data_IF_492420344317
#
_entry.id   IF_492420344317
#
_cell.length_a   1.000
_cell.length_b   1.000
_cell.length_c   1.000
_cell.angle_alpha   90.00
_cell.angle_beta   90.00
_cell.angle_gamma   90.00
#
_symmetry.space_group_name_H-M   'P 1'
#
loop_
_entity.id
_entity.type
_entity.pdbx_description
1 polymer ?
#
# COMPACT_ATOMS: atom_id res chain seq x y z
N UNK A 1 -29.61 -23.37 50.25
CA UNK A 1 -29.45 -24.77 49.48
C UNK A 1 -29.50 -24.17 47.76
N UNK A 2 -29.01 -24.11 47.47
CA UNK A 2 -27.99 -23.15 45.71
C UNK A 2 -27.20 -24.41 45.30
N UNK A 3 -27.33 -25.41 44.41
CA UNK A 3 -26.08 -25.83 43.26
C UNK A 3 -26.74 -26.50 42.01
N UNK A 4 -26.47 -25.15 41.25
CA UNK A 4 -26.96 -25.04 39.49
C UNK A 4 -25.67 -25.92 38.83
N UNK A 5 -26.50 -26.97 38.10
CA UNK A 5 -25.38 -27.83 37.04
C UNK A 5 -26.07 -27.06 35.43
N UNK A 6 -25.77 -26.19 35.43
CA UNK A 6 -25.58 -25.14 33.95
C UNK A 6 -24.46 -25.37 33.51
N UNK A 7 -24.73 -26.95 32.39
CA UNK A 7 -23.25 -26.91 31.48
C UNK A 7 -22.73 -26.31 30.57
N UNK A 8 -22.82 -25.45 30.53
CA UNK A 8 -21.63 -24.25 29.38
C UNK A 8 -21.02 -24.95 28.27
N UNK A 9 -21.92 -25.12 26.84
CA UNK A 9 -21.36 -25.56 25.58
C UNK A 9 -20.18 -24.47 25.19
N UNK A 10 -18.80 -24.76 25.37
CA UNK A 10 -17.67 -23.76 25.18
C UNK A 10 -18.35 -24.00 23.61
N UNK A 11 -18.11 -22.96 23.11
CA UNK A 11 -18.29 -22.71 21.44
C UNK A 11 -16.51 -22.22 21.36
N UNK A 12 -15.95 -23.61 20.72
CA UNK A 12 -14.62 -23.42 20.26
C UNK A 12 -13.91 -22.59 19.24
N UNK A 13 -13.68 -21.49 19.75
CA UNK A 13 -13.27 -20.96 18.32
C UNK A 13 -12.13 -21.37 17.71
N UNK A 14 -12.38 -22.24 16.28
CA UNK A 14 -11.78 -22.48 15.26
C UNK A 14 -10.70 -21.56 14.46
N UNK A 15 -9.56 -22.04 15.33
CA UNK A 15 -8.04 -21.44 15.32
C UNK A 15 -8.02 -22.02 13.69
N UNK A 16 -7.88 -20.98 12.74
CA UNK A 16 -7.86 -21.41 11.45
C UNK A 16 -6.16 -21.17 11.09
N UNK A 17 -5.85 -22.49 10.85
CA UNK A 17 -3.97 -22.72 10.90
C UNK A 17 -3.93 -22.03 9.69
N UNK A 18 -3.00 -21.12 9.77
CA UNK A 18 -2.45 -20.23 9.17
C UNK A 18 -1.66 -20.58 7.54
N UNK A 19 -1.06 -21.98 7.47
CA UNK A 19 -0.40 -22.58 6.43
C UNK A 19 -1.90 -22.70 5.75
N UNK A 20 -2.81 -23.51 5.38
CA UNK A 20 -4.20 -23.56 4.60
C UNK A 20 -4.26 -22.25 3.47
N UNK A 21 -4.03 -21.10 3.95
CA UNK A 21 -4.49 -19.69 3.51
C UNK A 21 -3.53 -19.38 2.53
N UNK A 22 -1.76 -20.08 2.45
CA UNK A 22 -0.45 -19.44 1.50
C UNK A 22 -0.81 -20.51 0.35
N UNK A 23 -1.29 -21.80 0.35
CA UNK A 23 -2.00 -22.59 -0.85
C UNK A 23 -3.20 -22.35 -1.71
N UNK A 24 -3.71 -21.03 -0.96
CA UNK A 24 -5.04 -20.64 -2.05
C UNK A 24 -4.57 -19.08 -2.23
N UNK A 25 -3.58 -19.02 -2.14
CA UNK A 25 -2.93 -17.54 -2.63
C UNK A 25 -2.21 -17.52 -4.23
N UNK A 26 -3.52 -17.30 -5.34
CA UNK A 26 -3.15 -17.38 -6.07
C UNK A 26 -2.66 -15.73 -6.69
N UNK A 27 -1.32 -15.65 -7.18
CA UNK A 27 -0.70 -14.76 -7.23
C UNK A 27 -0.92 -14.07 -8.96
N UNK A 28 -2.26 -13.45 -8.43
CA UNK A 28 -2.90 -13.08 -10.26
C UNK A 28 -2.29 -12.16 -10.45
N UNK A 29 -1.28 -12.16 -11.45
CA UNK A 29 -0.88 -11.23 -12.52
C UNK A 29 -1.62 -10.86 -13.62
N UNK A 30 -2.76 -9.86 -13.00
CA UNK A 30 -3.36 -9.25 -14.15
C UNK A 30 -4.78 -9.18 -13.71
N UNK A 31 -5.81 -9.28 -12.52
CA UNK A 31 -6.80 -9.05 -12.54
C UNK A 31 -7.57 -8.99 -11.32
N UNK A 32 -6.90 -8.13 -10.67
CA UNK A 32 -7.46 -6.92 -9.57
C UNK A 32 -8.23 -6.09 -10.07
N UNK A 33 -9.19 -5.62 -10.26
CA UNK A 33 -10.44 -4.72 -10.64
C UNK A 33 -9.49 -3.49 -10.34
N UNK A 34 -9.03 -2.92 -11.82
CA UNK A 34 -9.16 -1.17 -12.00
C UNK A 34 -10.23 -0.74 -12.24
N UNK A 35 -10.61 0.01 -11.35
CA UNK A 35 -11.23 0.99 -10.83
C UNK A 35 -10.86 1.98 -11.78
N UNK A 36 -10.96 1.58 -13.11
CA UNK A 36 -10.16 2.99 -14.00
C UNK A 36 -11.21 3.89 -14.15
N UNK A 37 -11.51 4.61 -13.25
CA UNK A 37 -12.29 5.67 -13.53
C UNK A 37 -11.96 6.38 -14.47
N UNK A 38 -12.86 6.43 -15.13
CA UNK A 38 -13.11 6.52 -17.09
C UNK A 38 -12.84 8.22 -16.91
N UNK A 39 -12.03 8.71 -16.03
CA UNK A 39 -11.44 10.34 -15.83
C UNK A 39 -9.96 9.83 -16.86
N UNK A 40 -10.11 10.27 -18.17
CA UNK A 40 -9.30 11.13 -18.91
C UNK A 40 -9.23 12.42 -18.61
N UNK A 41 -9.09 12.97 -17.33
CA UNK A 41 -8.93 14.08 -17.15
C UNK A 41 -7.36 14.32 -17.55
N UNK A 42 -7.77 15.19 -18.92
CA UNK A 42 -6.15 15.89 -18.78
C UNK A 42 -5.41 16.06 -18.13
N UNK A 43 -4.48 14.98 -17.96
CA UNK A 43 -3.44 14.68 -17.10
C UNK A 43 -2.72 16.48 -17.66
N UNK A 44 -2.54 17.13 -16.60
CA UNK A 44 -1.21 18.77 -16.76
C UNK A 44 -0.63 17.55 -17.18
N UNK A 45 0.74 18.29 -17.94
CA UNK A 45 2.04 17.52 -18.31
C UNK A 45 3.10 17.12 -16.82
N UNK A 46 2.66 17.44 -15.75
CA UNK A 46 3.49 17.22 -14.92
C UNK A 46 2.81 16.37 -13.55
N UNK A 47 1.55 15.79 -14.38
CA UNK A 47 0.80 15.09 -12.88
C UNK A 47 1.77 13.14 -13.28
N UNK A 48 2.20 12.58 -11.70
CA UNK A 48 2.80 11.35 -12.39
C UNK A 48 1.40 10.34 -11.71
N UNK A 49 1.89 9.58 -12.06
CA UNK A 49 1.26 8.24 -11.20
C UNK A 49 1.51 7.91 -10.14
N UNK A 50 2.80 7.68 -9.79
CA UNK A 50 3.46 8.04 -8.40
C UNK A 50 2.55 9.23 -6.97
N UNK A 51 1.88 10.52 -7.58
CA UNK A 51 1.78 11.16 -6.91
C UNK A 51 0.37 11.11 -6.61
N UNK A 52 -0.77 10.51 -7.69
CA UNK A 52 -1.81 10.22 -7.49
C UNK A 52 -2.02 9.12 -6.90
N UNK A 53 -1.28 8.18 -6.69
CA UNK A 53 -1.30 6.91 -6.00
C UNK A 53 -1.12 7.01 -4.63
N UNK A 54 -0.09 8.05 -4.22
CA UNK A 54 0.41 8.80 -3.11
C UNK A 54 -0.81 9.42 -2.27
N UNK A 55 -1.77 10.40 -3.20
CA UNK A 55 -2.74 10.61 -2.14
C UNK A 55 -3.91 9.88 -2.08
N UNK A 56 -3.94 8.87 -2.54
CA UNK A 56 -5.14 7.87 -2.30
C UNK A 56 -4.70 7.01 -1.59
N UNK A 57 -3.22 6.68 -0.89
CA UNK A 57 -2.60 6.09 0.03
C UNK A 57 -2.58 6.96 1.46
N UNK A 58 -2.67 8.64 1.02
CA UNK A 58 -2.44 8.77 2.52
C UNK A 58 -4.01 9.08 3.03
N UNK A 59 -5.20 9.34 1.87
CA UNK A 59 -6.79 8.76 2.44
C UNK A 59 -7.14 7.69 3.15
N UNK A 60 -6.19 6.42 2.50
CA UNK A 60 -6.68 5.40 3.46
C UNK A 60 -5.72 4.76 4.62
N UNK A 61 -4.32 5.74 4.84
CA UNK A 61 -3.06 5.12 5.33
C UNK A 61 -2.71 6.26 6.74
N UNK A 62 -3.55 6.07 7.63
CA UNK A 62 -3.60 7.20 8.48
C UNK A 62 -2.88 7.34 9.88
N UNK A 63 -1.83 5.99 9.62
CA UNK A 63 -0.75 5.61 10.99
C UNK A 63 0.17 7.13 10.76
N UNK A 64 0.93 7.53 11.72
CA UNK A 64 1.83 8.19 12.26
C UNK A 64 2.84 8.49 11.19
N UNK A 65 3.64 7.15 11.05
CA UNK A 65 4.54 6.67 10.10
C UNK A 65 4.60 6.73 8.82
N UNK A 66 3.27 6.71 8.30
CA UNK A 66 2.90 7.01 6.96
C UNK A 66 2.36 8.53 6.80
N UNK A 67 2.32 9.29 7.67
CA UNK A 67 2.40 10.86 7.58
C UNK A 67 3.54 11.86 7.68
N UNK A 68 4.54 10.77 8.42
CA UNK A 68 5.63 11.40 8.51
C UNK A 68 6.35 10.99 7.18
N UNK A 69 6.50 10.08 6.47
CA UNK A 69 6.46 9.30 5.17
C UNK A 69 6.41 10.35 3.85
N UNK A 70 5.02 10.34 3.95
CA UNK A 70 4.02 11.17 2.82
C UNK A 70 5.03 12.79 3.07
N UNK A 71 5.15 13.53 4.57
CA UNK A 71 6.06 14.73 4.75
C UNK A 71 7.27 15.04 4.30
N UNK A 72 7.95 13.83 4.01
CA UNK A 72 9.39 13.84 3.67
C UNK A 72 9.32 13.54 2.07
N UNK A 73 8.73 13.12 1.56
CA UNK A 73 8.64 12.41 0.01
C UNK A 73 7.64 13.46 -0.73
N UNK A 74 7.28 13.92 -0.02
CA UNK A 74 6.44 15.29 -1.16
C UNK A 74 7.29 16.13 -1.81
N UNK A 75 7.59 16.53 -1.41
CA UNK A 75 8.88 17.74 -1.99
C UNK A 75 9.46 17.25 -3.36
N UNK A 76 9.54 15.73 -2.87
CA UNK A 76 10.50 15.04 -3.96
C UNK A 76 9.78 14.35 -5.29
N UNK A 77 8.51 14.37 -5.39
CA UNK A 77 7.54 13.99 -6.14
C UNK A 77 6.12 14.78 -6.70
N UNK A 78 6.24 16.12 -6.82
CA UNK A 78 5.14 17.12 -7.33
C UNK A 78 5.00 17.25 -8.83
N UNK A 79 6.12 16.54 -9.39
CA UNK A 79 6.05 16.97 -10.79
C UNK A 79 7.35 15.40 -11.67
N UNK A 80 7.35 15.12 -12.40
CA UNK A 80 7.97 14.28 -13.05
C UNK A 80 9.01 14.36 -13.14
N UNK A 81 9.81 15.67 -13.37
CA UNK A 81 10.90 15.99 -13.65
C UNK A 81 11.70 16.07 -12.22
N UNK A 82 11.23 16.03 -11.16
CA UNK A 82 11.38 16.03 -9.54
C UNK A 82 11.84 14.53 -9.38
N UNK A 83 10.75 13.89 -9.65
CA UNK A 83 10.61 12.51 -9.34
C UNK A 83 11.62 11.63 -10.15
N UNK A 84 11.60 12.16 -11.05
CA UNK A 84 13.16 11.72 -12.21
C UNK A 84 14.46 11.71 -11.52
N UNK A 85 14.97 13.18 -11.33
CA UNK A 85 16.09 13.71 -10.36
C UNK A 85 15.82 12.88 -9.06
N UNK A 86 15.38 12.95 -8.45
CA UNK A 86 15.85 12.27 -6.97
C UNK A 86 14.97 11.70 -6.83
N UNK A 87 14.92 10.35 -7.88
CA UNK A 87 14.59 9.09 -7.86
C UNK A 87 14.86 8.05 -6.55
N UNK A 88 16.32 7.99 -6.58
CA UNK A 88 17.29 7.51 -5.82
C UNK A 88 16.80 7.45 -4.38
N UNK A 89 16.27 8.77 -3.70
CA UNK A 89 15.92 9.08 -2.51
C UNK A 89 14.63 9.09 -2.26
N UNK A 90 13.56 9.00 -3.55
CA UNK A 90 12.81 8.21 -3.37
C UNK A 90 12.59 6.55 -3.35
N UNK A 91 13.07 5.98 -3.89
CA UNK A 91 13.47 4.38 -3.72
C UNK A 91 14.40 4.67 -2.50
N UNK A 92 15.10 4.78 -2.35
CA UNK A 92 15.59 4.87 -0.76
C UNK A 92 14.18 4.71 0.82
N UNK A 93 14.14 5.97 0.19
CA UNK A 93 12.74 6.15 1.05
C UNK A 93 12.01 4.96 1.48
N UNK A 94 11.38 4.36 0.05
CA UNK A 94 10.57 3.37 0.40
C UNK A 94 10.70 2.19 1.03
N UNK A 95 12.47 1.98 0.08
CA UNK A 95 13.31 0.54 1.51
C UNK A 95 12.97 0.49 2.98
N UNK A 96 13.25 2.25 3.07
CA UNK A 96 13.38 2.73 4.67
C UNK A 96 11.62 1.76 5.38
N UNK A 97 11.37 2.53 4.41
CA UNK A 97 9.20 1.83 4.95
C UNK A 97 9.09 0.72 4.96
N UNK A 98 9.83 -0.42 3.95
CA UNK A 98 9.78 -1.61 3.95
C UNK A 98 10.59 -2.74 4.59
N UNK A 99 11.43 -2.10 5.55
CA UNK A 99 11.89 -2.72 6.27
C UNK A 99 12.02 -2.51 7.89
N UNK A 100 11.21 -1.47 7.94
CA UNK A 100 10.34 -1.57 9.33
C UNK A 100 9.04 -2.29 9.10
N UNK A 101 8.54 -3.16 10.03
CA UNK A 101 7.37 -4.02 10.65
C UNK A 101 5.91 -3.35 10.27
N UNK A 102 6.08 -2.49 9.08
CA UNK A 102 5.16 -1.71 9.14
C UNK A 102 3.64 -2.21 8.80
N UNK A 103 2.75 -1.64 9.22
CA UNK A 103 0.99 -2.14 8.66
C UNK A 103 0.80 -1.48 6.70
N UNK A 104 2.13 -0.49 6.77
CA UNK A 104 1.73 0.28 5.40
C UNK A 104 2.36 -0.21 4.25
N UNK A 105 3.17 -2.07 4.23
CA UNK A 105 3.69 -2.62 3.69
C UNK A 105 2.58 -2.80 1.89
N UNK A 106 1.59 -2.85 1.92
CA UNK A 106 0.80 -3.10 0.93
C UNK A 106 0.49 -1.70 -0.02
N UNK A 107 0.18 0.14 0.88
CA UNK A 107 0.36 1.02 0.57
C UNK A 107 1.73 0.95 -0.20
N UNK A 108 3.27 0.82 0.54
CA UNK A 108 4.71 0.98 -0.36
C UNK A 108 4.75 0.12 -1.79
N UNK A 109 4.18 -0.95 -1.54
CA UNK A 109 4.27 -1.91 -2.82
C UNK A 109 3.14 -1.12 -3.80
N UNK A 110 2.21 -0.52 -3.57
CA UNK A 110 1.73 0.01 -4.88
C UNK A 110 2.56 1.29 -5.10
N UNK A 111 2.69 1.96 -4.22
CA UNK A 111 3.59 3.07 -4.20
C UNK A 111 4.68 2.63 -5.39
N UNK A 112 5.33 1.86 -5.41
CA UNK A 112 6.48 1.17 -5.97
C UNK A 112 6.09 1.32 -7.77
N UNK A 113 4.88 0.01 -7.13
CA UNK A 113 4.65 0.01 -8.77
C UNK A 113 4.25 1.45 -9.59
N UNK A 114 3.78 2.17 -8.87
CA UNK A 114 3.31 3.41 -9.27
C UNK A 114 4.64 4.00 -10.07
N UNK A 115 5.82 4.18 -8.94
CA UNK A 115 6.95 4.70 -9.33
C UNK A 115 7.42 4.13 -10.69
N UNK A 116 7.48 2.64 -10.74
CA UNK A 116 7.95 1.75 -12.17
C UNK A 116 7.22 2.08 -13.11
N UNK A 117 5.59 2.70 -13.13
CA UNK A 117 5.47 3.11 -13.92
C UNK A 117 5.67 4.37 -14.66
N UNK A 118 5.91 5.26 -13.86
CA UNK A 118 6.10 6.70 -14.04
C UNK A 118 7.99 6.34 -14.19
N UNK A 119 8.62 5.78 -14.46
CA UNK A 119 9.75 5.84 -14.65
C UNK A 119 10.37 4.72 -16.06
N UNK A 120 9.86 3.62 -15.93
CA UNK A 120 9.65 2.86 -17.04
C UNK A 120 11.28 1.88 -17.23
N UNK A 121 12.06 2.42 -18.15
CA UNK A 121 13.64 2.47 -18.65
C UNK A 121 14.16 2.48 -17.76
N UNK A 122 14.02 3.50 -17.04
CA UNK A 122 14.92 4.54 -16.13
C UNK A 122 14.13 4.23 -14.26
N UNK A 123 13.59 3.06 -14.43
CA UNK A 123 13.50 2.63 -12.81
C UNK A 123 15.20 1.85 -12.69
#
# INVERSE_FOLDING_TARGET
>A
MPSSTQTSKATVGKRRKLTSKIGSLHVGFGQGRTHISNKVLSRTDDSTFFHDELKEQVALNKTDDFKEFHSHILPFVQSRRLLEHYKEVVVDQLLQYLTNDSMAVESICKLIHALARDLQAKF
#
